data_IF_337732568493
#
_entry.id   IF_337732568493
#
_cell.length_a   1.000
_cell.length_b   1.000
_cell.length_c   1.000
_cell.angle_alpha   90.00
_cell.angle_beta   90.00
_cell.angle_gamma   90.00
#
_symmetry.space_group_name_H-M   'P 1'
#
loop_
_entity.id
_entity.type
_entity.pdbx_description
1 polymer ?
#
# COMPACT_ATOMS: atom_id res chain seq x y z
N UNK A 1 1.18 -30.13 -36.60
CA UNK A 1 0.42 -30.75 -35.16
C UNK A 1 0.79 -29.78 -34.88
N UNK A 2 0.46 -29.19 -34.00
CA UNK A 2 0.88 -27.61 -33.20
C UNK A 2 0.47 -27.94 -31.66
N UNK A 3 1.25 -28.24 -30.97
CA UNK A 3 0.74 -28.28 -29.63
C UNK A 3 0.95 -26.98 -28.77
N UNK A 4 -0.68 -26.78 -28.44
CA UNK A 4 -0.82 -25.41 -27.60
C UNK A 4 -0.10 -25.07 -26.08
N UNK A 5 0.93 -24.29 -26.18
CA UNK A 5 1.38 -23.74 -24.93
C UNK A 5 0.42 -23.39 -23.89
N UNK A 6 -0.41 -24.48 -23.12
CA UNK A 6 -1.10 -24.04 -21.99
C UNK A 6 -0.27 -22.77 -21.17
N UNK A 7 -0.94 -21.24 -21.42
CA UNK A 7 -0.21 -20.07 -20.63
C UNK A 7 -0.95 -20.27 -19.48
N UNK A 8 0.83 -20.73 -18.59
CA UNK A 8 0.12 -20.78 -16.72
C UNK A 8 0.04 -19.87 -16.50
N UNK A 9 -1.59 -19.96 -16.27
CA UNK A 9 -2.21 -19.06 -14.96
C UNK A 9 -1.26 -18.27 -14.35
N UNK A 10 -0.84 -17.25 -14.42
CA UNK A 10 -0.10 -16.77 -13.19
C UNK A 10 -0.70 -16.13 -11.91
N UNK A 11 -0.69 -16.81 -10.78
CA UNK A 11 -1.42 -16.88 -10.08
C UNK A 11 -0.26 -16.30 -8.95
N UNK A 12 -0.97 -15.06 -8.33
CA UNK A 12 0.01 -14.36 -7.51
C UNK A 12 -0.70 -14.42 -6.11
N UNK A 13 -0.06 -13.95 -4.74
CA UNK A 13 -0.57 -14.31 -3.74
C UNK A 13 0.44 -13.08 -2.93
N UNK A 14 -0.90 -12.27 -2.13
CA UNK A 14 -0.16 -11.08 -1.93
C UNK A 14 -0.36 -10.99 -0.09
N UNK A 15 0.47 -10.62 0.42
CA UNK A 15 -0.04 -10.68 2.17
C UNK A 15 0.20 -8.92 2.30
N UNK A 16 -0.66 -8.46 3.00
CA UNK A 16 -1.25 -7.32 3.37
C UNK A 16 -0.91 -7.09 4.79
N UNK A 17 -0.05 -6.31 6.18
CA UNK A 17 -0.14 -6.18 7.35
C UNK A 17 0.12 -4.33 7.65
N UNK A 18 -0.80 -4.40 8.61
CA UNK A 18 -1.12 -3.03 9.07
C UNK A 18 -0.47 -3.34 11.09
N UNK A 19 1.25 -2.85 10.88
CA UNK A 19 0.96 -3.55 12.75
C UNK A 19 1.22 -2.38 13.47
N UNK A 20 -0.34 -2.11 14.39
CA UNK A 20 -0.05 -1.26 15.10
C UNK A 20 0.55 -1.62 16.54
N UNK A 21 0.65 -0.65 17.57
CA UNK A 21 1.25 -1.09 18.68
C UNK A 21 -0.15 -1.85 19.75
N UNK A 22 -1.18 -2.07 19.28
CA UNK A 22 -2.55 -2.73 20.05
C UNK A 22 -3.29 -3.58 19.26
N UNK A 23 -3.31 -3.41 18.31
CA UNK A 23 -3.87 -4.55 16.70
C UNK A 23 -2.88 -4.20 15.92
N UNK A 24 -2.66 -5.62 15.26
CA UNK A 24 -2.03 -5.75 13.70
C UNK A 24 -3.70 -6.51 13.03
N UNK A 25 -3.67 -5.60 11.96
CA UNK A 25 -4.67 -6.07 10.83
C UNK A 25 -3.44 -6.52 10.02
N UNK A 26 -4.51 -7.75 9.58
CA UNK A 26 -3.26 -8.37 8.17
C UNK A 26 -4.77 -9.39 7.41
N UNK A 27 -4.19 -9.22 5.89
CA UNK A 27 -4.59 -9.95 4.63
C UNK A 27 -4.50 -10.46 3.61
N UNK A 28 -4.61 -11.82 3.32
CA UNK A 28 -4.16 -11.94 2.35
C UNK A 28 -5.00 -11.67 0.88
N UNK A 29 -4.75 -12.24 -0.03
CA UNK A 29 -5.49 -11.34 -1.25
C UNK A 29 -4.89 -12.76 -2.31
N UNK A 30 -5.53 -13.13 -3.52
CA UNK A 30 -4.85 -13.93 -4.54
C UNK A 30 -5.69 -13.20 -6.08
N UNK A 31 -4.55 -13.11 -6.44
CA UNK A 31 -4.98 -12.69 -7.75
C UNK A 31 -4.76 -13.48 -8.85
N UNK A 32 -5.99 -13.72 -9.44
CA UNK A 32 -5.82 -15.10 -10.86
C UNK A 32 -6.11 -14.01 -11.99
N UNK A 33 -6.01 -13.99 -13.02
CA UNK A 33 -6.01 -12.95 -14.07
C UNK A 33 -6.07 -11.58 -13.88
N UNK A 34 -5.50 -11.27 -13.41
CA UNK A 34 -5.99 -9.66 -13.18
C UNK A 34 -6.88 -9.38 -12.22
N UNK A 35 -7.31 -10.36 -10.99
CA UNK A 35 -8.75 -10.37 -10.62
C UNK A 35 -8.14 -10.54 -8.47
N UNK A 36 -8.50 -9.78 -8.25
CA UNK A 36 -8.23 -9.95 -6.39
C UNK A 36 -9.49 -10.50 -6.28
N UNK A 37 -9.21 -11.90 -5.12
CA UNK A 37 -9.71 -12.64 -4.41
C UNK A 37 -8.83 -12.60 -2.95
N UNK A 38 -10.06 -12.13 -1.85
CA UNK A 38 -9.97 -12.38 -0.48
C UNK A 38 -9.75 -13.80 -0.46
N UNK A 39 -8.58 -14.18 0.97
CA UNK A 39 -8.49 -15.02 0.89
C UNK A 39 -8.71 -15.62 2.44
N UNK A 40 -7.83 -14.77 3.01
CA UNK A 40 -8.06 -14.32 4.61
C UNK A 40 -7.94 -12.84 4.92
N UNK A 41 -8.61 -12.57 5.99
CA UNK A 41 -8.29 -11.46 6.51
C UNK A 41 -8.44 -11.77 8.44
N UNK A 42 -7.60 -10.91 9.02
CA UNK A 42 -8.02 -10.78 10.70
C UNK A 42 -7.40 -9.75 11.24
N UNK A 43 -7.48 -10.08 12.98
CA UNK A 43 -6.66 -8.90 13.59
C UNK A 43 -6.28 -9.58 14.71
N UNK A 44 -4.49 -9.50 14.58
CA UNK A 44 -4.25 -10.00 15.75
C UNK A 44 -4.26 -8.92 16.74
N UNK A 45 -4.86 -9.00 17.88
CA UNK A 45 -5.04 -8.52 19.69
C UNK A 45 -4.07 -8.54 20.20
N UNK A 46 -2.87 -7.49 20.95
CA UNK A 46 -2.25 -6.84 21.00
C UNK A 46 -2.09 -6.31 22.15
N UNK A 47 -3.93 -5.96 22.98
CA UNK A 47 -4.01 -5.37 23.85
C UNK A 47 -3.76 -6.39 25.18
N UNK A 48 -3.67 -8.25 24.33
CA UNK A 48 -3.78 -9.10 26.06
C UNK A 48 -2.32 -9.12 26.49
N UNK A 49 -1.36 -8.37 26.07
CA UNK A 49 0.00 -8.63 26.30
C UNK A 49 0.67 -7.53 26.56
N UNK A 50 0.77 -7.35 28.35
CA UNK A 50 1.35 -6.17 28.62
C UNK A 50 2.90 -5.81 28.25
N UNK A 51 3.76 -7.09 28.09
CA UNK A 51 5.11 -6.94 27.83
C UNK A 51 5.36 -6.23 26.64
N UNK A 52 5.93 -5.33 26.02
CA UNK A 52 6.18 -4.83 24.63
C UNK A 52 6.69 -5.86 23.88
N UNK A 53 7.71 -6.58 24.35
CA UNK A 53 8.68 -7.27 23.38
C UNK A 53 7.90 -8.55 23.46
N UNK A 54 6.91 -8.83 23.98
CA UNK A 54 5.48 -10.35 23.84
C UNK A 54 5.19 -9.56 22.69
N UNK A 55 4.63 -8.32 22.84
CA UNK A 55 3.69 -8.12 21.63
C UNK A 55 4.99 -8.47 20.17
N UNK A 56 5.98 -8.36 20.27
CA UNK A 56 6.93 -8.33 19.23
C UNK A 56 6.87 -9.37 18.60
N UNK A 57 7.14 -10.56 19.21
CA UNK A 57 7.24 -11.61 19.51
C UNK A 57 6.09 -12.31 19.01
N UNK A 58 4.73 -11.71 18.94
CA UNK A 58 3.46 -12.38 18.27
C UNK A 58 3.43 -11.69 17.25
N UNK A 59 4.17 -10.95 16.87
CA UNK A 59 4.15 -10.05 15.82
C UNK A 59 4.42 -10.80 14.86
N UNK A 60 6.15 -11.28 14.91
CA UNK A 60 6.86 -12.04 14.44
C UNK A 60 6.50 -13.32 13.79
N UNK A 61 5.70 -14.15 14.97
CA UNK A 61 4.87 -15.84 14.79
C UNK A 61 4.11 -15.39 14.29
N UNK A 62 2.76 -14.83 14.70
CA UNK A 62 1.90 -14.41 13.30
C UNK A 62 2.12 -14.39 11.85
N UNK A 63 3.45 -13.25 11.50
CA UNK A 63 3.45 -12.89 10.51
C UNK A 63 3.84 -14.17 9.86
N UNK A 64 4.89 -15.01 10.32
CA UNK A 64 5.62 -16.35 9.60
C UNK A 64 4.35 -17.38 9.44
N UNK A 65 3.44 -17.16 10.54
CA UNK A 65 2.22 -18.17 10.55
C UNK A 65 1.53 -17.93 9.06
N UNK A 66 0.94 -16.61 8.67
CA UNK A 66 0.48 -16.58 7.63
C UNK A 66 0.93 -16.66 6.37
N UNK A 67 2.66 -16.27 6.58
CA UNK A 67 3.71 -16.70 5.22
C UNK A 67 3.53 -18.19 4.68
N UNK A 68 3.60 -18.85 6.49
CA UNK A 68 3.71 -20.64 5.80
C UNK A 68 2.22 -21.43 5.34
N UNK A 69 1.16 -20.31 6.24
CA UNK A 69 0.04 -21.10 6.09
C UNK A 69 -0.50 -21.13 4.07
N UNK A 70 -0.34 -19.17 3.90
CA UNK A 70 -0.97 -18.68 2.41
C UNK A 70 0.27 -19.00 1.45
N UNK A 71 1.58 -18.76 1.87
CA UNK A 71 2.90 -19.26 0.66
C UNK A 71 2.69 -17.88 -0.13
N UNK A 72 2.77 -16.70 0.59
CA UNK A 72 2.66 -15.58 -0.58
C UNK A 72 3.99 -15.22 -1.00
N UNK A 73 4.00 -14.78 -1.94
CA UNK A 73 5.65 -13.87 -2.98
C UNK A 73 5.72 -12.73 -3.03
N UNK A 74 4.73 -11.93 -2.09
CA UNK A 74 4.88 -10.77 -1.89
C UNK A 74 3.80 -10.17 -1.00
N UNK A 75 4.67 -9.14 -0.16
CA UNK A 75 4.34 -8.62 1.36
C UNK A 75 4.16 -6.99 1.27
N UNK A 76 3.20 -6.75 1.25
CA UNK A 76 2.87 -4.99 1.39
C UNK A 76 2.42 -4.74 3.07
N UNK A 77 2.88 -3.28 3.21
CA UNK A 77 2.75 -2.62 4.28
C UNK A 77 2.93 -1.33 4.60
N UNK A 78 1.89 -0.71 5.17
CA UNK A 78 1.99 0.67 5.36
C UNK A 78 3.21 0.86 5.66
N UNK A 79 3.54 2.27 5.16
CA UNK A 79 4.70 3.06 5.72
C UNK A 79 4.83 4.02 6.36
N UNK A 80 5.79 3.66 7.56
CA UNK A 80 5.23 5.00 8.63
C UNK A 80 5.07 6.40 8.09
N UNK A 81 4.32 6.88 8.75
CA UNK A 81 4.14 8.90 8.66
C UNK A 81 4.70 9.12 9.82
N UNK A 82 5.64 10.36 9.72
CA UNK A 82 6.10 11.27 10.82
C UNK A 82 4.75 11.69 11.89
N UNK A 83 4.75 11.40 12.66
CA UNK A 83 4.08 12.30 14.07
C UNK A 83 4.47 12.94 14.57
N UNK A 84 3.97 13.53 15.52
CA UNK A 84 4.18 14.88 16.68
C UNK A 84 5.22 13.95 17.76
N UNK A 85 4.70 12.64 17.82
CA UNK A 85 5.11 12.05 19.17
C UNK A 85 6.31 10.76 18.42
N UNK A 86 7.31 11.14 19.26
CA UNK A 86 8.45 10.32 18.58
C UNK A 86 8.34 9.35 18.98
N UNK A 87 8.11 9.03 20.59
CA UNK A 87 7.59 7.29 21.45
C UNK A 87 6.75 6.69 20.94
N UNK A 88 6.11 7.37 20.22
CA UNK A 88 4.87 6.06 19.52
C UNK A 88 4.90 5.77 18.37
N UNK A 89 6.00 6.73 17.77
CA UNK A 89 6.42 6.47 16.38
C UNK A 89 7.92 5.61 16.62
N UNK A 90 8.33 5.30 17.72
CA UNK A 90 9.43 4.45 17.72
C UNK A 90 8.83 3.15 18.33
N UNK A 91 7.91 3.00 18.68
CA UNK A 91 7.10 2.02 19.29
C UNK A 91 6.67 1.11 18.28
N UNK A 92 5.77 2.03 17.08
CA UNK A 92 5.61 1.40 16.11
C UNK A 92 6.65 0.85 14.83
N UNK A 93 7.60 1.79 15.01
CA UNK A 93 8.93 1.19 14.15
C UNK A 93 9.42 -0.31 14.36
N UNK A 94 9.38 -0.31 15.88
CA UNK A 94 9.64 -1.55 16.23
C UNK A 94 8.76 -2.73 15.92
N UNK A 95 7.81 -2.73 16.28
CA UNK A 95 6.51 -3.68 15.20
C UNK A 95 6.18 -3.59 14.14
N UNK A 96 6.39 -2.78 13.14
CA UNK A 96 6.82 -2.87 11.62
C UNK A 96 8.32 -3.84 11.28
N UNK A 97 9.40 -3.16 11.92
CA UNK A 97 10.46 -3.83 11.60
C UNK A 97 10.60 -5.12 11.87
N UNK A 98 10.00 -5.76 13.27
CA UNK A 98 9.71 -7.17 13.35
C UNK A 98 8.48 -8.15 12.36
N UNK A 99 7.57 -7.20 11.39
CA UNK A 99 7.14 -8.00 10.84
C UNK A 99 7.87 -8.55 9.32
N UNK A 100 8.32 -6.86 8.64
CA UNK A 100 9.36 -7.16 7.69
C UNK A 100 10.07 -7.70 8.01
N UNK A 101 10.95 -7.99 8.97
CA UNK A 101 12.03 -9.17 9.70
C UNK A 101 11.67 -11.02 9.03
N UNK A 102 10.36 -10.78 9.23
CA UNK A 102 9.30 -11.96 9.32
C UNK A 102 9.42 -12.21 8.04
N UNK A 103 8.99 -11.60 7.03
CA UNK A 103 9.27 -11.51 5.39
C UNK A 103 10.05 -11.50 4.91
N UNK A 104 11.12 -11.13 5.13
CA UNK A 104 12.16 -11.30 4.59
C UNK A 104 13.33 -12.77 5.31
N UNK A 105 12.92 -12.71 6.26
CA UNK A 105 13.38 -14.53 7.10
C UNK A 105 12.90 -15.49 5.97
N UNK A 106 11.35 -14.97 5.17
CA UNK A 106 11.07 -15.86 4.53
C UNK A 106 10.99 -16.07 3.07
N UNK A 107 12.18 -15.08 2.59
CA UNK A 107 12.31 -14.40 1.16
C UNK A 107 11.69 -13.76 0.26
N UNK A 108 9.77 -13.01 0.91
CA UNK A 108 9.51 -12.37 0.50
C UNK A 108 9.90 -11.33 -0.35
N UNK A 109 8.94 -10.61 -1.55
CA UNK A 109 9.23 -9.20 -2.27
C UNK A 109 8.48 -8.15 -1.43
N UNK A 110 9.33 -7.14 -0.58
CA UNK A 110 8.56 -6.67 0.56
C UNK A 110 8.18 -5.14 -0.27
N UNK A 111 7.15 -4.52 0.43
CA UNK A 111 6.62 -3.58 -0.79
C UNK A 111 5.96 -2.45 0.38
N UNK A 112 6.40 -1.02 0.40
CA UNK A 112 6.26 -0.36 1.66
C UNK A 112 5.64 1.16 1.28
N UNK A 113 4.28 1.18 1.47
CA UNK A 113 3.26 2.53 1.26
C UNK A 113 2.84 3.61 2.17
N UNK A 114 3.00 4.31 1.12
CA UNK A 114 2.28 5.69 2.15
C UNK A 114 1.16 5.87 2.36
N UNK A 115 0.67 5.92 3.49
CA UNK A 115 -0.72 6.26 4.07
C UNK A 115 -1.94 6.54 2.75
N UNK A 116 -1.13 7.81 2.22
CA UNK A 116 -1.93 8.96 1.48
C UNK A 116 -1.73 7.82 0.18
N UNK A 117 -0.92 7.30 0.06
CA UNK A 117 -1.02 6.21 -1.74
C UNK A 117 -1.75 5.22 -1.69
N UNK A 118 -2.20 4.27 -0.42
CA UNK A 118 -2.78 3.11 0.00
C UNK A 118 -4.29 3.94 0.02
N UNK A 119 -4.98 4.94 0.41
CA UNK A 119 -5.71 5.82 0.28
C UNK A 119 -6.12 6.43 -0.89
N UNK A 120 -5.34 6.82 -1.62
CA UNK A 120 -5.64 7.22 -3.26
C UNK A 120 -5.81 6.17 -4.18
N UNK A 121 -4.48 5.03 -3.98
CA UNK A 121 -5.27 3.63 -5.23
C UNK A 121 -6.51 3.15 -5.00
N UNK A 122 -7.07 2.98 -3.26
CA UNK A 122 -8.06 2.77 -3.35
C UNK A 122 -9.32 3.28 -3.85
N UNK A 123 -9.51 4.55 -3.45
CA UNK A 123 -10.73 5.26 -2.98
C UNK A 123 -10.48 6.87 -4.08
N UNK A 124 -9.31 6.70 -4.81
CA UNK A 124 -9.19 8.03 -5.40
C UNK A 124 -9.19 9.42 -4.93
N UNK A 125 -9.29 9.30 -3.26
CA UNK A 125 -8.59 10.83 -2.79
C UNK A 125 -8.16 10.16 -1.48
N UNK A 126 -7.20 10.77 -1.02
CA UNK A 126 -5.82 10.99 -0.47
C UNK A 126 -6.24 11.31 0.88
N UNK A 127 -7.68 12.19 1.46
CA UNK A 127 -8.34 12.25 2.37
C UNK A 127 -9.21 11.43 2.82
N UNK A 128 -9.34 10.54 2.10
CA UNK A 128 -10.56 9.27 2.04
C UNK A 128 -10.25 9.03 3.62
N UNK A 129 -11.75 8.59 4.60
CA UNK A 129 -12.02 8.10 6.03
C UNK A 129 -11.83 6.24 5.69
N UNK A 130 -11.64 6.00 7.09
CA UNK A 130 -11.24 4.64 7.24
C UNK A 130 -12.57 3.63 6.90
N UNK A 131 -13.91 4.02 6.87
CA UNK A 131 -15.04 4.04 6.37
C UNK A 131 -15.15 3.71 5.01
N UNK A 132 -14.69 4.54 4.31
CA UNK A 132 -14.79 4.99 3.03
C UNK A 132 -13.26 4.00 2.64
N UNK A 133 -12.12 3.36 2.94
CA UNK A 133 -11.34 2.20 2.61
C UNK A 133 -11.94 0.86 2.61
N UNK A 134 -12.92 0.68 4.09
CA UNK A 134 -13.40 -0.42 4.08
C UNK A 134 -14.36 -0.62 3.11
N UNK A 135 -15.32 0.10 2.52
CA UNK A 135 -16.08 -0.22 1.69
C UNK A 135 -15.56 -0.46 0.05
N UNK A 136 -14.87 0.57 0.32
CA UNK A 136 -14.21 -0.06 -0.87
C UNK A 136 -13.02 -1.44 -0.91
N UNK A 137 -12.78 -1.68 -0.08
CA UNK A 137 -12.04 -3.22 0.28
C UNK A 137 -13.61 -4.44 -0.11
N UNK A 138 -14.02 -3.99 0.73
CA UNK A 138 -16.02 -4.87 0.19
C UNK A 138 -15.92 -4.92 -1.26
N UNK A 139 -16.36 -4.31 -1.83
CA UNK A 139 -16.67 -3.45 -3.42
C UNK A 139 -16.02 -4.11 -4.03
N UNK A 140 -14.49 -4.07 -4.23
CA UNK A 140 -13.24 -4.89 -5.03
C UNK A 140 -13.16 -6.28 -4.66
N UNK A 141 -13.50 -6.79 -3.01
CA UNK A 141 -13.36 -8.24 -2.94
C UNK A 141 -14.49 -9.28 -3.10
N UNK A 142 -15.84 -8.41 -3.12
CA UNK A 142 -17.03 -8.49 -3.24
C UNK A 142 -17.36 -9.62 -1.66
N UNK A 143 -16.36 -8.80 -0.65
CA UNK A 143 -16.95 -9.43 0.52
C UNK A 143 -18.48 -8.80 1.10
N UNK A 144 -19.43 -9.93 2.04
CA UNK A 144 -20.21 -9.49 2.47
C UNK A 144 -20.20 -8.48 3.52
N UNK A 145 -21.49 -7.61 3.54
CA UNK A 145 -21.33 -6.49 4.89
C UNK A 145 -21.21 -7.09 6.20
N UNK A 146 -22.18 -7.92 6.59
CA UNK A 146 -21.96 -8.59 7.32
C UNK A 146 -20.86 -9.09 7.84
N UNK A 147 -19.86 -9.64 7.34
CA UNK A 147 -18.45 -10.03 7.38
C UNK A 147 -17.71 -9.18 7.76
N UNK A 148 -18.14 -7.39 7.21
CA UNK A 148 -16.97 -6.56 7.81
C UNK A 148 -17.09 -5.74 8.78
N UNK A 149 -18.19 -5.57 9.46
CA UNK A 149 -18.21 -5.07 10.57
C UNK A 149 -17.77 -5.78 11.47
N UNK A 150 -17.25 -6.87 11.46
CA UNK A 150 -15.95 -7.53 12.77
C UNK A 150 -14.41 -7.35 12.04
N UNK A 151 -14.09 -6.97 11.30
CA UNK A 151 -12.77 -6.65 10.64
C UNK A 151 -12.57 -5.50 10.06
N UNK A 152 -13.12 -4.39 10.75
CA UNK A 152 -12.83 -3.13 10.41
C UNK A 152 -11.36 -2.56 10.74
N UNK A 153 -10.75 -3.04 11.07
CA UNK A 153 -9.34 -3.06 11.75
C UNK A 153 -8.42 -4.12 10.83
N UNK A 154 -8.77 -4.96 10.68
CA UNK A 154 -8.46 -5.59 9.05
C UNK A 154 -8.07 -5.53 8.06
N UNK A 155 -9.15 -4.56 7.41
CA UNK A 155 -9.08 -4.23 6.13
C UNK A 155 -8.09 -3.17 6.38
N UNK A 156 -7.30 -2.22 7.03
CA UNK A 156 -6.57 -1.63 6.60
C UNK A 156 -4.68 -2.58 5.83
N UNK A 157 -5.17 -3.78 6.46
CA UNK A 157 -4.05 -5.18 6.37
C UNK A 157 -4.30 -5.15 4.52
N UNK A 158 -5.25 -5.45 4.52
CA UNK A 158 -6.34 -5.85 2.67
C UNK A 158 -5.93 -4.59 2.71
N UNK A 159 -5.89 -3.21 2.38
CA UNK A 159 -5.96 -2.18 1.43
C UNK A 159 -4.01 -1.72 1.73
N UNK A 160 -3.33 -2.26 2.17
CA UNK A 160 -2.28 -2.41 2.14
C UNK A 160 -1.79 -3.39 0.65
N UNK A 161 -2.28 -4.63 0.77
CA UNK A 161 -2.33 -5.59 -0.40
C UNK A 161 -3.03 -5.45 -1.52
N UNK A 162 -4.22 -4.69 -1.43
CA UNK A 162 -4.92 -4.08 -3.00
C UNK A 162 -3.87 -2.96 -3.77
N UNK A 163 -3.55 -1.70 -2.46
CA UNK A 163 -2.49 -0.96 -2.88
C UNK A 163 -1.04 -1.29 -3.59
N UNK A 164 -0.52 -2.46 -3.17
CA UNK A 164 0.43 -3.26 -3.89
C UNK A 164 -0.22 -3.87 -5.31
N UNK A 165 -1.29 -4.51 -5.21
CA UNK A 165 -1.70 -5.21 -6.51
C UNK A 165 -1.75 -3.76 -7.47
N UNK A 166 -2.58 -2.94 -7.48
CA UNK A 166 -2.65 -1.84 -8.37
C UNK A 166 -1.26 -1.20 -8.66
N UNK A 167 -0.49 -0.84 -7.84
CA UNK A 167 1.02 -0.50 -8.57
C UNK A 167 1.48 -1.15 -9.35
N UNK A 168 1.57 -3.11 -8.89
CA UNK A 168 2.40 -3.69 -9.55
C UNK A 168 1.34 -3.87 -11.13
N UNK A 169 0.13 -3.54 -11.40
CA UNK A 169 -0.22 -3.50 -12.31
C UNK A 169 0.01 -2.18 -13.39
N UNK A 170 0.44 -1.01 -12.48
CA UNK A 170 0.63 0.23 -12.99
C UNK A 170 2.17 0.48 -13.70
N UNK A 171 3.11 -1.28 -13.67
CA UNK A 171 4.28 -1.25 -13.90
C UNK A 171 4.40 -1.23 -15.66
N UNK A 172 3.15 -1.74 -16.23
CA UNK A 172 3.32 -1.49 -17.61
C UNK A 172 2.50 -0.08 -18.72
N UNK A 173 3.65 0.57 -18.25
CA UNK A 173 3.82 1.67 -19.34
C UNK A 173 4.79 2.99 -18.28
N UNK A 174 6.06 2.59 -18.14
CA UNK A 174 7.22 3.75 -18.12
C UNK A 174 6.90 4.08 -19.72
N UNK A 175 6.57 5.09 -20.32
CA UNK A 175 6.57 5.67 -21.59
C UNK A 175 8.26 6.19 -21.11
N UNK A 176 9.27 5.15 -21.67
CA UNK A 176 10.67 5.53 -22.35
C UNK A 176 10.39 6.77 -23.31
N UNK A 177 10.56 7.93 -22.81
CA UNK A 177 10.64 8.98 -23.59
C UNK A 177 12.44 8.57 -24.01
N UNK A 178 12.30 8.73 -25.43
CA UNK A 178 13.82 8.16 -26.01
C UNK A 178 14.29 9.55 -25.91
N UNK A 179 13.64 10.78 -26.29
CA UNK A 179 14.77 12.08 -26.19
C UNK A 179 13.82 13.23 -25.40
N UNK A 180 14.67 14.10 -25.04
CA UNK A 180 14.01 15.19 -24.20
C UNK A 180 13.02 15.94 -24.98
N UNK A 181 12.76 15.85 -26.02
CA UNK A 181 12.22 16.54 -27.59
C UNK A 181 10.78 15.69 -27.25
N UNK A 182 10.96 14.47 -27.09
CA UNK A 182 9.27 14.17 -27.23
C UNK A 182 8.43 14.38 -25.98
N UNK A 183 9.09 14.38 -24.73
CA UNK A 183 8.66 14.85 -23.28
C UNK A 183 7.88 15.94 -23.39
N UNK A 184 8.95 17.49 -23.85
CA UNK A 184 7.97 18.72 -24.11
C UNK A 184 7.29 18.45 -25.01
N UNK A 185 7.53 17.64 -26.76
CA UNK A 185 5.94 18.00 -27.15
C UNK A 185 4.86 17.16 -26.77
N UNK A 186 4.83 16.09 -25.70
CA UNK A 186 3.35 15.69 -24.73
C UNK A 186 3.08 16.38 -23.79
N UNK A 187 3.57 17.18 -22.97
CA UNK A 187 3.77 18.01 -21.30
C UNK A 187 3.73 19.37 -22.30
N UNK A 188 3.30 20.28 -23.38
CA UNK A 188 3.47 21.58 -24.01
C UNK A 188 3.32 22.67 -22.87
N UNK A 189 1.91 22.09 -21.99
CA UNK A 189 1.06 22.68 -21.44
C UNK A 189 2.16 23.18 -19.86
N UNK A 190 2.72 21.94 -19.27
CA UNK A 190 3.96 22.20 -18.44
C UNK A 190 5.13 22.84 -18.49
N UNK A 191 5.67 23.09 -19.79
CA UNK A 191 6.65 23.46 -19.67
C UNK A 191 6.68 24.96 -20.54
N UNK A 192 5.79 25.40 -21.07
CA UNK A 192 5.65 26.72 -21.19
C UNK A 192 5.15 27.20 -20.12
N UNK A 193 5.83 28.39 -18.67
CA UNK A 193 5.74 29.07 -17.98
C UNK A 193 5.44 30.66 -18.57
N UNK A 194 4.08 31.06 -17.94
CA UNK A 194 4.08 32.32 -18.67
C UNK A 194 4.54 33.72 -18.21
N UNK A 195 5.11 34.15 -19.36
CA UNK A 195 5.59 34.88 -19.36
C UNK A 195 5.80 36.11 -18.35
N UNK A 196 6.44 36.48 -17.22
CA UNK A 196 6.30 37.42 -16.83
C UNK A 196 6.48 38.79 -17.42
N UNK A 197 5.20 39.58 -17.72
CA UNK A 197 5.29 40.25 -18.09
C UNK A 197 6.20 42.13 -17.42
N UNK A 198 7.43 42.20 -17.82
CA UNK A 198 7.77 43.43 -17.11
C UNK A 198 7.26 45.05 -17.02
N UNK A 199 6.69 44.91 -15.38
CA UNK A 199 6.11 46.70 -15.29
C UNK A 199 7.32 47.55 -15.97
N UNK A 200 7.76 48.52 -17.19
CA UNK A 200 8.65 49.08 -16.92
C UNK A 200 8.50 50.08 -15.74
N UNK A 201 9.29 50.61 -14.98
CA UNK A 201 8.81 52.03 -14.04
C UNK A 201 10.11 53.04 -14.84
N UNK A 202 9.12 53.79 -14.79
CA UNK A 202 9.24 55.54 -15.32
C UNK A 202 9.40 55.84 -13.77
N UNK A 203 10.86 56.53 -14.00
CA UNK A 203 11.35 57.39 -13.77
C UNK A 203 10.96 58.85 -14.06
N UNK A 204 10.32 59.45 -13.11
CA UNK A 204 10.20 60.68 -13.11
C UNK A 204 10.81 61.33 -12.51
N UNK A 205 11.49 62.57 -13.32
CA UNK A 205 12.54 63.58 -12.64
C UNK A 205 12.10 64.61 -13.21
N UNK A 206 11.44 65.69 -12.80
CA UNK A 206 11.45 66.94 -12.39
C UNK A 206 10.36 67.82 -11.21
N UNK A 207 11.56 68.90 -10.53
CA UNK A 207 11.02 69.94 -9.95
C UNK A 207 10.54 69.36 -8.22
#
# INVERSE_FOLDING_TARGET
MREGEEKKSCVRTILGIDPGTNLMGYGVIRVEKNKPSLVVMGVLDLRKYADPYIKLQKIFTRTLSLIDEYKPEEFAIESQFFGKNVQSMLKLGRAQGVAIAAAAYRNLSIHEYAPLKIKMSLTGNGMASKEQIAEMVRKLLKVQKEEMSTFFDATDGVAAAICHFFQSRNTVQEKKFNSWTDFVAQNKSKVSRPARTAKTVKTDNSQ
#
